data_IF_456454670474
#
_entry.id   IF_456454670474
#
_cell.length_a   1.000
_cell.length_b   1.000
_cell.length_c   1.000
_cell.angle_alpha   90.00
_cell.angle_beta   90.00
_cell.angle_gamma   90.00
#
_symmetry.space_group_name_H-M   'P 1'
#
loop_
_entity.id
_entity.type
_entity.pdbx_description
1 polymer ?
#
# COMPACT_ATOMS: atom_id res chain seq x y z
N UNK A 1 -5.38 3.71 10.65
CA UNK A 1 -5.69 3.64 9.27
C UNK A 1 -7.05 2.79 9.09
N UNK A 2 -7.76 3.20 8.28
CA UNK A 2 -8.71 2.70 7.71
C UNK A 2 -8.84 1.31 7.14
N UNK A 3 -9.29 0.38 7.37
CA UNK A 3 -9.49 -1.20 7.11
C UNK A 3 -10.01 -1.29 5.68
N UNK A 4 -9.53 -1.61 4.77
CA UNK A 4 -9.91 -2.05 3.33
C UNK A 4 -10.56 -3.75 3.40
N UNK A 5 -11.32 -3.83 3.90
CA UNK A 5 -12.06 -4.90 4.42
C UNK A 5 -12.25 -5.77 2.89
N UNK A 6 -13.37 -5.05 1.83
CA UNK A 6 -12.81 -5.95 0.51
C UNK A 6 -11.81 -6.60 0.06
N UNK A 7 -10.39 -5.67 -0.10
CA UNK A 7 -9.39 -6.21 -0.06
C UNK A 7 -8.75 -7.49 1.05
N UNK A 8 -8.66 -7.53 2.54
CA UNK A 8 -8.77 -8.81 2.84
C UNK A 8 -9.60 -9.71 2.65
N UNK A 9 -10.65 -9.48 2.14
CA UNK A 9 -11.35 -10.67 1.73
C UNK A 9 -11.19 -11.51 0.49
N UNK A 10 -10.69 -10.45 -0.55
CA UNK A 10 -9.90 -10.52 -1.94
C UNK A 10 -9.06 -11.66 -1.34
N UNK A 11 -8.03 -11.50 -0.97
CA UNK A 11 -6.61 -12.06 -0.24
C UNK A 11 -7.17 -13.30 0.17
N UNK A 12 -7.87 -13.40 0.95
CA UNK A 12 -8.51 -14.91 2.04
C UNK A 12 -9.11 -15.58 0.99
N UNK A 13 -9.90 -15.16 -0.11
CA UNK A 13 -10.36 -15.92 -0.95
C UNK A 13 -9.23 -16.39 -1.42
N UNK A 14 -8.09 -15.83 -2.60
CA UNK A 14 -7.35 -16.95 -3.32
C UNK A 14 -6.13 -17.79 -2.12
N UNK A 15 -6.26 -17.68 -1.17
CA UNK A 15 -5.28 -18.40 -0.16
C UNK A 15 -6.25 -19.52 -0.30
N UNK A 16 -6.97 -19.81 -0.24
CA UNK A 16 -8.36 -21.06 -0.17
C UNK A 16 -8.43 -21.54 -1.11
N UNK A 17 -8.95 -20.98 -2.44
CA UNK A 17 -8.51 -21.45 -4.06
C UNK A 17 -7.06 -22.15 -3.90
N UNK A 18 -5.80 -21.88 -3.50
CA UNK A 18 -4.57 -22.58 -3.93
C UNK A 18 -4.62 -23.49 -2.66
N UNK A 19 -4.70 -23.22 -1.81
CA UNK A 19 -4.35 -24.39 -0.68
C UNK A 19 -5.24 -25.87 -1.42
N UNK A 20 -6.68 -25.67 -2.12
CA UNK A 20 -7.49 -26.70 -2.52
C UNK A 20 -6.49 -27.11 -3.47
N UNK A 21 -6.18 -26.86 -4.24
CA UNK A 21 -5.84 -27.23 -5.50
C UNK A 21 -4.21 -27.53 -5.17
N UNK A 22 -2.88 -26.84 -4.13
CA UNK A 22 -1.98 -27.65 -3.64
C UNK A 22 -2.50 -29.05 -2.84
N UNK A 23 -3.20 -29.40 -2.08
CA UNK A 23 -3.76 -30.44 -2.08
C UNK A 23 -4.20 -31.73 -2.61
N UNK A 24 -4.63 -31.41 -3.87
CA UNK A 24 -5.20 -32.27 -4.70
C UNK A 24 -4.07 -32.80 -5.80
N UNK A 25 -3.03 -31.93 -5.70
CA UNK A 25 -2.07 -31.53 -6.24
C UNK A 25 -0.66 -32.85 -5.74
N UNK A 26 -0.64 -32.42 -4.23
CA UNK A 26 -0.11 -33.35 -3.32
C UNK A 26 -0.24 -34.54 -3.41
N UNK A 27 -1.56 -34.99 -3.33
CA UNK A 27 -1.96 -36.50 -3.87
C UNK A 27 -1.96 -36.80 -4.49
N UNK A 28 -1.83 -36.16 -6.14
CA UNK A 28 -1.37 -36.77 -7.54
C UNK A 28 0.58 -37.36 -6.71
N UNK A 29 0.69 -36.45 -6.70
CA UNK A 29 2.52 -36.51 -6.29
C UNK A 29 2.70 -37.69 -5.32
N UNK A 30 1.91 -38.14 -4.15
CA UNK A 30 2.25 -38.76 -3.97
C UNK A 30 1.88 -40.52 -4.05
N UNK A 31 0.85 -40.06 -4.88
CA UNK A 31 -0.09 -41.84 -5.44
C UNK A 31 1.35 -42.03 -6.81
N UNK A 32 1.50 -41.30 -7.60
CA UNK A 32 2.98 -41.04 -8.34
C UNK A 32 3.84 -41.63 -7.93
N UNK A 33 4.81 -41.18 -6.79
CA UNK A 33 5.73 -41.72 -6.35
C UNK A 33 5.66 -43.23 -6.05
N UNK A 34 4.35 -43.74 -5.51
CA UNK A 34 4.17 -44.50 -4.80
C UNK A 34 4.10 -46.10 -5.84
N UNK A 35 3.85 -45.55 -6.88
CA UNK A 35 3.76 -46.26 -8.11
C UNK A 35 5.52 -46.41 -8.66
N UNK A 36 5.67 -45.37 -9.21
CA UNK A 36 7.13 -46.05 -9.28
C UNK A 36 8.15 -46.36 -8.41
N UNK A 37 8.01 -46.39 -6.66
CA UNK A 37 8.65 -47.14 -6.05
C UNK A 37 8.04 -48.80 -6.44
N UNK A 38 6.95 -48.61 -6.39
CA UNK A 38 6.39 -50.26 -7.01
C UNK A 38 6.85 -51.00 -7.89
N UNK A 39 7.02 -50.58 -8.64
CA UNK A 39 7.57 -50.27 -10.43
C UNK A 39 9.00 -50.87 -10.05
N UNK A 40 10.07 -49.89 -9.29
CA UNK A 40 11.24 -50.14 -8.88
C UNK A 40 11.33 -50.97 -8.06
N UNK A 41 10.45 -51.43 -7.10
CA UNK A 41 10.34 -53.01 -6.17
C UNK A 41 9.99 -54.48 -7.32
N UNK A 42 9.34 -54.08 -7.82
CA UNK A 42 9.45 -55.14 -9.55
C UNK A 42 10.46 -55.56 -10.20
N UNK A 43 11.52 -54.91 -10.46
CA UNK A 43 12.28 -55.10 -11.14
C UNK A 43 13.38 -55.02 -10.19
N UNK A 44 13.75 -55.39 -9.14
CA UNK A 44 14.73 -55.49 -8.44
C UNK A 44 14.55 -56.96 -7.85
N UNK A 45 13.01 -57.24 -8.12
CA UNK A 45 12.95 -58.73 -7.82
C UNK A 45 13.50 -59.30 -8.84
N UNK A 46 12.75 -58.83 -10.44
CA UNK A 46 13.17 -59.41 -11.74
C UNK A 46 14.72 -59.58 -11.59
N UNK A 47 15.38 -58.87 -11.44
CA UNK A 47 17.14 -58.71 -11.48
C UNK A 47 17.98 -60.13 -10.32
N UNK A 48 16.94 -59.91 -9.00
CA UNK A 48 16.78 -60.91 -8.26
C UNK A 48 17.11 -62.55 -8.60
N UNK A 49 15.85 -62.58 -8.67
CA UNK A 49 15.31 -64.01 -9.61
C UNK A 49 16.58 -64.28 -11.13
N UNK A 50 16.82 -63.48 -11.41
CA UNK A 50 17.96 -63.72 -13.30
C UNK A 50 19.34 -64.16 -12.49
N UNK A 51 19.98 -63.13 -11.21
CA UNK A 51 20.82 -63.58 -10.97
C UNK A 51 21.41 -64.68 -10.08
N UNK A 52 20.08 -65.09 -9.32
CA UNK A 52 20.37 -65.93 -8.29
C UNK A 52 19.41 -67.37 -8.52
N UNK A 53 18.63 -67.17 -9.58
CA UNK A 53 18.20 -68.49 -10.34
C UNK A 53 16.79 -68.77 -9.29
N UNK A 54 16.34 -68.36 -7.92
CA UNK A 54 15.27 -68.37 -7.05
C UNK A 54 14.24 -67.47 -7.79
N UNK A 55 13.23 -69.15 -7.26
CA UNK A 55 11.73 -68.70 -7.62
C UNK A 55 11.02 -67.59 -6.69
N UNK A 56 10.69 -66.63 -7.03
CA UNK A 56 10.55 -64.81 -6.45
C UNK A 56 8.54 -65.03 -7.10
N UNK A 57 8.28 -66.23 -7.76
CA UNK A 57 6.96 -65.72 -8.80
C UNK A 57 5.98 -65.59 -7.49
N UNK A 58 5.96 -65.48 -6.35
CA UNK A 58 4.70 -65.48 -5.31
C UNK A 58 5.13 -63.89 -4.92
N UNK A 59 5.99 -63.26 -4.60
CA UNK A 59 6.22 -61.75 -4.57
C UNK A 59 6.35 -60.76 -5.42
N UNK A 60 6.45 -61.33 -6.67
CA UNK A 60 6.46 -60.75 -8.00
C UNK A 60 4.40 -60.71 -7.82
N UNK A 61 4.29 -61.71 -8.28
CA UNK A 61 2.32 -61.34 -8.09
C UNK A 61 2.03 -60.20 -6.66
N UNK A 62 2.74 -60.69 -5.65
CA UNK A 62 2.11 -59.71 -4.57
C UNK A 62 2.83 -58.60 -4.67
N UNK A 63 3.65 -57.90 -5.77
CA UNK A 63 4.01 -56.44 -6.08
C UNK A 63 2.93 -56.42 -7.26
N UNK A 64 2.78 -57.02 -7.79
CA UNK A 64 2.12 -56.41 -9.14
C UNK A 64 0.36 -56.42 -8.56
N UNK A 65 -0.10 -56.72 -7.62
CA UNK A 65 -1.33 -56.33 -7.08
C UNK A 65 -1.43 -55.13 -6.36
N UNK A 66 -0.42 -55.05 -5.86
CA UNK A 66 -0.09 -53.42 -5.22
C UNK A 66 0.17 -52.39 -6.03
N UNK A 67 0.42 -52.61 -7.68
CA UNK A 67 0.87 -51.85 -8.77
C UNK A 67 -0.30 -51.58 -9.44
N UNK A 68 -1.35 -52.58 -9.70
CA UNK A 68 -2.76 -52.28 -10.11
C UNK A 68 -3.72 -51.62 -9.20
N UNK A 69 -3.12 -52.10 -7.88
CA UNK A 69 -4.34 -50.93 -6.75
C UNK A 69 -3.54 -49.69 -6.42
N UNK A 70 -2.09 -49.32 -6.68
CA UNK A 70 -1.13 -47.66 -6.91
C UNK A 70 -1.82 -47.17 -8.68
N UNK A 71 -1.95 -47.77 -9.61
CA UNK A 71 -2.33 -47.57 -10.58
C UNK A 71 -3.64 -47.03 -10.69
N UNK A 72 -4.65 -47.54 -9.71
CA UNK A 72 -5.64 -46.66 -9.47
C UNK A 72 -5.95 -45.57 -8.61
N UNK A 73 -5.69 -46.12 -7.97
CA UNK A 73 -5.10 -44.91 -6.84
C UNK A 73 -4.58 -43.54 -7.44
N UNK A 74 -3.70 -43.53 -8.41
CA UNK A 74 -2.82 -42.82 -9.08
C UNK A 74 -4.15 -42.19 -9.99
N UNK A 75 -4.66 -42.94 -10.87
CA UNK A 75 -6.23 -42.45 -11.37
C UNK A 75 -7.32 -41.59 -10.91
N UNK A 76 -7.51 -42.08 -9.68
CA UNK A 76 -8.27 -41.62 -9.29
C UNK A 76 -7.88 -39.81 -8.26
N UNK A 77 -6.99 -39.98 -8.02
CA UNK A 77 -6.37 -38.54 -7.61
C UNK A 77 -6.06 -37.76 -8.88
N UNK A 78 -6.00 -37.77 -9.88
CA UNK A 78 -5.80 -37.10 -10.94
C UNK A 78 -6.87 -36.43 -11.10
N UNK A 79 -8.17 -37.60 -11.45
CA UNK A 79 -9.42 -37.00 -11.82
C UNK A 79 -9.89 -35.94 -10.67
N UNK A 80 -9.64 -36.27 -9.29
CA UNK A 80 -9.79 -35.50 -8.67
C UNK A 80 -9.21 -34.21 -8.27
N UNK A 81 -8.14 -34.25 -8.88
CA UNK A 81 -6.79 -33.13 -8.94
C UNK A 81 -7.84 -31.88 -10.24
N UNK A 82 -8.30 -32.95 -11.39
CA UNK A 82 -8.54 -32.14 -12.26
C UNK A 82 -10.22 -31.59 -12.20
N UNK A 83 -10.64 -32.37 -11.10
CA UNK A 83 -12.15 -31.64 -10.18
C UNK A 83 -12.08 -30.85 -9.95
N UNK A 84 -11.00 -30.36 -8.71
CA UNK A 84 -10.89 -29.55 -7.98
C UNK A 84 -10.23 -28.14 -8.65
N UNK A 85 -9.61 -28.51 -9.51
CA UNK A 85 -9.54 -27.62 -10.83
C UNK A 85 -10.34 -27.07 -11.26
N UNK A 86 -11.35 -27.52 -11.76
CA UNK A 86 -12.82 -26.86 -12.78
C UNK A 86 -13.23 -26.55 -11.77
N UNK A 87 -13.57 -26.81 -10.24
CA UNK A 87 -14.34 -26.06 -9.36
C UNK A 87 -13.81 -24.65 -8.99
N UNK A 88 -12.16 -24.69 -8.80
CA UNK A 88 -11.96 -23.68 -8.54
C UNK A 88 -11.83 -22.70 -9.55
N UNK A 89 -11.92 -22.62 -11.21
CA UNK A 89 -12.02 -22.49 -12.06
C UNK A 89 -13.68 -21.90 -12.39
N UNK A 90 -14.78 -22.77 -11.89
CA UNK A 90 -16.25 -22.44 -12.14
C UNK A 90 -16.76 -20.83 -11.01
N UNK A 91 -15.94 -21.94 -9.68
CA UNK A 91 -16.34 -20.95 -8.61
C UNK A 91 -15.58 -19.62 -8.90
N UNK A 92 -14.58 -19.60 -9.47
CA UNK A 92 -14.19 -18.07 -9.71
C UNK A 92 -14.51 -17.22 -10.57
N UNK A 93 -15.92 -18.03 -11.18
CA UNK A 93 -16.95 -17.40 -12.47
C UNK A 93 -18.27 -16.50 -11.44
N UNK A 94 -18.96 -17.06 -10.83
CA UNK A 94 -20.18 -16.80 -9.70
C UNK A 94 -19.02 -16.05 -8.25
N UNK A 95 -19.54 -15.48 -8.17
CA UNK A 95 -20.00 -14.53 -6.39
C UNK A 95 -17.99 -14.79 -6.16
N UNK A 96 -16.85 -14.10 -7.12
CA UNK A 96 -15.17 -14.15 -6.75
C UNK A 96 -15.47 -12.59 -6.90
N UNK A 97 -14.64 -12.29 -5.54
CA UNK A 97 -13.98 -10.66 -5.28
C UNK A 97 -13.00 -10.57 -6.54
N UNK A 98 -13.54 -9.59 -7.89
CA UNK A 98 -12.46 -9.10 -8.72
C UNK A 98 -11.90 -7.79 -8.50
N UNK A 99 -10.59 -7.83 -8.75
CA UNK A 99 -9.91 -6.35 -9.15
C UNK A 99 -10.68 -5.54 -9.62
N UNK A 100 -11.87 -5.65 -10.90
CA UNK A 100 -12.52 -4.64 -10.75
C UNK A 100 -13.65 -4.28 -9.60
N UNK A 101 -13.93 -5.30 -8.47
CA UNK A 101 -15.04 -4.89 -7.69
C UNK A 101 -14.06 -4.42 -6.40
N UNK A 102 -12.62 -4.55 -6.09
CA UNK A 102 -11.91 -3.64 -5.67
C UNK A 102 -11.67 -2.24 -5.88
N UNK A 103 -11.57 -1.85 -7.44
CA UNK A 103 -11.23 -0.85 -7.73
C UNK A 103 -13.00 -0.05 -7.74
N UNK A 104 -13.93 -0.49 -7.98
CA UNK A 104 -15.13 0.17 -7.62
C UNK A 104 -15.61 0.51 -6.23
N UNK A 105 -15.30 -0.35 -5.40
CA UNK A 105 -14.67 -0.11 -3.62
C UNK A 105 -14.37 1.07 -3.36
N UNK A 106 -12.85 1.37 -3.67
CA UNK A 106 -11.75 2.11 -3.70
C UNK A 106 -12.15 3.35 -4.06
N UNK A 107 -12.57 3.56 -5.61
CA UNK A 107 -13.41 4.45 -6.00
C UNK A 107 -14.52 5.15 -5.39
N UNK A 108 -15.28 4.48 -4.83
CA UNK A 108 -16.14 4.63 -4.16
C UNK A 108 -16.27 4.92 -2.62
N UNK A 109 -16.64 3.71 -1.74
CA UNK A 109 -17.24 4.05 -0.85
C UNK A 109 -15.98 3.97 0.05
N UNK A 110 -14.84 3.26 -0.02
CA UNK A 110 -13.99 3.38 0.85
C UNK A 110 -12.78 4.27 1.19
N UNK A 111 -12.94 4.97 -0.55
CA UNK A 111 -11.80 6.33 -0.52
C UNK A 111 -12.59 7.45 0.21
N UNK A 112 -14.20 7.75 0.20
CA UNK A 112 -14.13 8.49 0.70
C UNK A 112 -14.60 8.51 2.36
N UNK A 113 -14.82 7.31 2.75
CA UNK A 113 -14.70 7.20 4.32
C UNK A 113 -13.43 7.58 4.78
N UNK A 114 -12.17 7.36 3.76
CA UNK A 114 -10.48 8.09 4.18
C UNK A 114 -10.82 9.62 4.20
N UNK A 115 -11.46 9.91 3.13
CA UNK A 115 -11.30 11.06 3.10
C UNK A 115 -11.96 11.95 4.32
N UNK A 116 -13.29 11.19 4.43
CA UNK A 116 -13.99 12.27 5.55
C UNK A 116 -13.51 12.16 6.68
N UNK A 117 -13.30 11.07 7.50
CA UNK A 117 -12.70 10.73 8.60
C UNK A 117 -11.06 11.20 8.88
N UNK A 118 -10.32 11.07 7.70
CA UNK A 118 -8.75 10.99 8.17
C UNK A 118 -7.90 12.40 7.36
N UNK A 119 -8.57 13.31 5.85
CA UNK A 119 -8.21 13.73 5.19
C UNK A 119 -8.70 15.38 5.60
N UNK A 120 -10.26 15.10 5.70
CA UNK A 120 -11.04 16.31 5.68
C UNK A 120 -10.38 17.11 6.61
N UNK A 121 -10.38 16.44 7.99
CA UNK A 121 -9.72 17.27 9.46
C UNK A 121 -8.52 17.77 8.97
N UNK A 122 -7.30 17.56 7.98
CA UNK A 122 -6.41 17.87 7.80
C UNK A 122 -6.42 19.10 6.75
N UNK A 123 -7.57 19.22 5.99
CA UNK A 123 -7.75 20.12 5.10
C UNK A 123 -8.34 21.17 5.68
N UNK A 124 -9.22 20.89 6.86
CA UNK A 124 -9.69 22.33 7.48
C UNK A 124 -8.90 22.79 8.60
N UNK A 125 -7.74 22.18 8.99
CA UNK A 125 -7.05 22.55 9.59
C UNK A 125 -5.90 23.77 9.08
N UNK A 126 -5.94 23.22 7.79
CA UNK A 126 -4.95 23.71 6.64
C UNK A 126 -5.53 25.10 6.03
N UNK A 127 -7.12 25.08 6.11
CA UNK A 127 -7.51 25.97 5.58
C UNK A 127 -8.04 27.06 6.67
N UNK A 128 -8.00 26.59 8.05
CA UNK A 128 -7.67 27.48 8.68
C UNK A 128 -6.06 28.23 9.12
N UNK A 129 -5.70 27.84 8.57
CA UNK A 129 -3.94 28.19 8.78
C UNK A 129 -3.63 29.36 7.61
N UNK A 130 -4.63 29.32 6.73
CA UNK A 130 -4.50 29.88 5.60
C UNK A 130 -5.40 30.77 5.86
N UNK A 131 -6.17 31.14 6.27
CA UNK A 131 -7.34 32.28 6.62
C UNK A 131 -6.42 32.68 7.63
N UNK A 132 -5.79 31.94 9.07
CA UNK A 132 -4.96 33.21 9.84
C UNK A 132 -3.56 34.20 9.54
N UNK A 133 -3.01 33.24 8.65
CA UNK A 133 -2.00 33.58 7.87
C UNK A 133 -2.44 34.88 6.65
N UNK A 134 -3.58 34.72 6.38
CA UNK A 134 -4.13 35.90 5.63
C UNK A 134 -4.64 37.02 5.83
N UNK A 135 -4.88 37.04 7.12
CA UNK A 135 -5.18 37.80 7.84
C UNK A 135 -4.17 38.72 9.07
N UNK A 136 -3.18 38.13 8.98
CA UNK A 136 -2.23 38.65 9.55
C UNK A 136 -1.22 39.23 8.81
N UNK A 137 -1.61 38.72 7.26
CA UNK A 137 -0.41 39.73 6.38
C UNK A 137 -1.93 40.78 6.21
N UNK A 138 -2.87 40.75 5.94
CA UNK A 138 -3.89 42.13 6.07
C UNK A 138 -3.18 43.19 7.04
N UNK A 139 -3.01 42.75 8.34
CA UNK A 139 -2.75 43.53 9.23
C UNK A 139 -1.33 43.99 9.56
N UNK A 140 -0.15 43.01 8.87
CA UNK A 140 0.66 43.89 8.48
C UNK A 140 0.55 44.89 7.10
N UNK A 141 0.35 44.70 6.43
CA UNK A 141 -0.61 46.41 5.75
C UNK A 141 -1.48 47.43 5.94
N UNK A 142 -2.04 47.08 7.25
CA UNK A 142 -2.98 48.24 7.50
C UNK A 142 -1.79 48.84 8.60
N UNK A 143 -0.57 47.91 9.31
CA UNK A 143 0.20 48.47 10.23
C UNK A 143 1.33 49.39 9.06
N UNK A 144 1.43 48.84 8.18
CA UNK A 144 2.47 49.44 6.67
C UNK A 144 1.91 50.98 6.62
N UNK A 145 0.64 50.76 6.25
CA UNK A 145 0.17 52.07 5.65
C UNK A 145 -0.34 53.05 6.90
N UNK A 146 -0.53 52.79 7.99
CA UNK A 146 -0.22 53.59 9.37
C UNK A 146 0.74 54.27 9.44
N UNK A 147 1.89 54.05 9.59
CA UNK A 147 3.66 54.29 9.41
C UNK A 147 3.85 55.13 7.94
N UNK A 148 3.24 54.95 7.07
CA UNK A 148 4.12 55.54 5.85
C UNK A 148 3.94 56.95 5.47
N UNK A 149 2.84 57.76 6.28
CA UNK A 149 3.19 59.21 5.77
C UNK A 149 4.41 59.92 6.26
N UNK A 150 4.09 58.74 7.94
CA UNK A 150 5.74 59.55 8.12
C UNK A 150 6.77 59.30 8.13
N UNK A 151 7.36 58.07 7.07
CA UNK A 151 8.10 58.13 6.86
C UNK A 151 8.37 58.57 5.19
N UNK A 152 7.57 58.74 4.33
CA UNK A 152 7.36 59.87 3.54
C UNK A 152 7.32 61.28 3.89
N UNK A 153 7.27 61.56 5.09
CA UNK A 153 7.70 62.57 5.69
C UNK A 153 9.33 62.89 6.11
N UNK A 154 9.17 62.08 6.39
CA UNK A 154 10.86 61.76 6.95
C UNK A 154 11.70 61.65 5.86
N UNK A 155 11.66 60.86 4.48
CA UNK A 155 12.17 61.13 3.58
C UNK A 155 12.59 62.16 2.32
N UNK A 156 11.09 63.28 2.67
CA UNK A 156 11.42 64.75 1.77
C UNK A 156 11.92 65.41 2.81
N UNK A 157 12.27 65.31 3.62
CA UNK A 157 13.23 66.58 4.55
C UNK A 157 14.67 65.53 4.67
N UNK A 158 14.86 64.88 4.43
CA UNK A 158 16.44 63.49 4.08
C UNK A 158 16.86 64.50 3.16
N UNK A 159 16.19 64.50 2.01
CA UNK A 159 15.96 64.99 0.58
C UNK A 159 16.39 66.08 0.60
N UNK A 160 15.93 67.59 1.17
CA UNK A 160 15.84 68.72 1.41
C UNK A 160 17.42 68.70 1.91
N UNK A 161 17.83 67.88 3.02
CA UNK A 161 19.13 68.89 3.27
C UNK A 161 20.22 67.48 2.96
N UNK A 162 20.36 66.90 2.28
CA UNK A 162 21.47 66.17 1.52
C UNK A 162 22.28 67.08 1.25
N UNK A 163 23.62 66.57 2.17
CA UNK A 163 25.36 67.05 2.34
C UNK A 163 26.31 65.67 1.80
N UNK A 164 26.87 66.77 0.84
CA UNK A 164 28.03 65.81 0.19
C UNK A 164 28.55 64.76 1.21
N UNK A 165 28.76 63.80 0.66
CA UNK A 165 28.92 62.81 1.84
C UNK A 165 28.26 62.47 2.77
N UNK A 166 27.12 62.62 2.86
CA UNK A 166 26.46 62.06 4.51
C UNK A 166 25.12 61.20 4.31
N UNK A 167 25.77 59.99 3.16
CA UNK A 167 24.46 59.53 2.63
C UNK A 167 23.72 58.42 3.93
N UNK A 168 22.45 59.74 4.43
CA UNK A 168 21.82 58.56 5.74
C UNK A 168 20.52 58.72 4.50
N UNK A 169 19.97 56.94 4.72
CA UNK A 169 18.39 56.46 4.17
C UNK A 169 17.54 56.32 5.03
N UNK A 170 16.32 56.65 5.28
CA UNK A 170 15.20 56.69 5.43
C UNK A 170 14.64 55.61 5.19
N UNK A 171 14.48 54.77 6.53
CA UNK A 171 14.10 53.04 6.13
C UNK A 171 11.96 53.14 6.66
N UNK A 172 11.65 52.09 5.73
CA UNK A 172 10.77 51.75 6.45
C UNK A 172 10.71 51.04 7.66
N UNK A 173 9.42 51.22 8.82
CA UNK A 173 9.27 50.26 9.70
C UNK A 173 9.04 48.74 9.52
N UNK A 174 8.16 48.54 8.19
CA UNK A 174 7.82 47.48 8.03
C UNK A 174 8.31 47.40 6.70
N UNK A 175 9.03 45.93 6.17
CA UNK A 175 9.51 45.81 4.79
C UNK A 175 9.35 44.20 4.53
N UNK A 176 8.94 43.85 2.86
CA UNK A 176 8.38 42.82 2.73
C UNK A 176 9.02 41.92 2.91
N UNK A 177 10.28 41.80 3.52
CA UNK A 177 11.35 40.74 4.08
C UNK A 177 10.80 40.45 5.66
N UNK A 178 10.24 41.12 6.07
CA UNK A 178 9.27 40.79 7.19
C UNK A 178 8.44 39.56 6.93
N UNK A 179 7.61 39.80 5.79
CA UNK A 179 6.74 38.42 5.57
C UNK A 179 7.10 36.93 5.85
N UNK A 180 6.78 36.35 6.38
CA UNK A 180 7.12 34.80 6.42
C UNK A 180 6.30 34.40 5.37
N UNK A 181 7.28 33.81 3.96
CA UNK A 181 6.57 33.53 3.19
C UNK A 181 6.58 31.59 3.29
N UNK A 182 4.88 31.30 2.90
CA UNK A 182 5.35 29.94 2.39
C UNK A 182 5.48 29.75 0.75
N UNK A 183 6.87 29.22 0.55
CA UNK A 183 7.76 29.12 -0.99
C UNK A 183 6.89 27.47 -1.31
N UNK A 184 7.27 27.32 -2.96
CA UNK A 184 6.96 26.07 -3.74
C UNK A 184 8.23 25.58 -3.09
N UNK A 185 9.69 25.62 -2.70
CA UNK A 185 10.49 25.05 -2.04
C UNK A 185 10.15 24.34 -1.01
N UNK A 186 9.68 24.97 -0.10
CA UNK A 186 8.80 24.48 1.08
C UNK A 186 7.73 23.36 1.14
N UNK A 187 6.78 23.66 0.15
CA UNK A 187 6.11 22.75 -0.06
C UNK A 187 6.47 21.41 -0.80
N UNK A 188 7.55 21.76 -1.83
CA UNK A 188 8.38 20.52 -2.22
C UNK A 188 9.32 19.70 -1.77
N UNK A 189 9.72 20.61 -0.75
CA UNK A 189 10.89 19.77 0.66
C UNK A 189 9.83 18.97 1.25
N UNK A 190 8.69 19.37 1.30
CA UNK A 190 7.55 18.59 2.46
C UNK A 190 7.01 17.20 1.91
N UNK A 191 6.98 17.44 0.46
CA UNK A 191 6.55 16.38 -0.34
C UNK A 191 7.62 15.42 -0.89
N UNK A 192 8.56 15.83 -1.32
CA UNK A 192 9.74 14.89 -1.20
C UNK A 192 10.43 14.47 0.27
N UNK A 193 10.75 14.95 1.17
CA UNK A 193 10.98 14.54 2.19
C UNK A 193 10.31 14.23 3.25
N UNK A 194 9.29 14.39 3.25
CA UNK A 194 8.11 14.02 4.67
C UNK A 194 8.68 14.92 6.02
N UNK A 195 9.20 15.59 5.54
CA UNK A 195 9.79 16.69 6.48
C UNK A 195 9.85 17.98 6.83
N UNK A 196 9.63 18.93 7.68
CA UNK A 196 9.37 19.98 8.00
C UNK A 196 10.76 20.96 7.66
N UNK A 197 10.60 22.42 6.72
CA UNK A 197 12.03 22.76 7.03
C UNK A 197 12.59 23.01 8.48
N UNK A 198 14.12 23.49 8.03
CA UNK A 198 14.54 23.63 9.26
C UNK A 198 13.95 24.99 9.86
N UNK A 199 13.85 25.01 11.45
CA UNK A 199 13.53 26.16 12.55
C UNK A 199 11.74 26.26 12.08
N UNK A 200 11.15 24.98 11.48
CA UNK A 200 9.31 24.72 12.00
C UNK A 200 9.05 23.28 12.34
N UNK A 201 8.36 23.91 13.47
CA UNK A 201 8.10 22.83 14.43
C UNK A 201 6.73 22.24 14.40
N UNK A 202 6.56 21.02 14.48
CA UNK A 202 5.26 20.11 14.42
C UNK A 202 4.57 20.90 15.46
N UNK A 203 3.27 21.59 14.99
CA UNK A 203 2.09 21.84 16.14
C UNK A 203 1.47 20.32 16.49
N UNK A 204 1.74 20.16 17.44
CA UNK A 204 0.37 19.18 17.74
C UNK A 204 -1.12 19.43 18.13
N UNK A 205 -1.76 20.38 17.62
CA UNK A 205 -2.70 20.57 18.08
C UNK A 205 -4.12 19.43 17.71
N UNK A 206 -4.47 18.93 18.87
CA UNK A 206 -5.37 17.45 18.32
C UNK A 206 -6.59 18.20 18.61
N UNK A 207 -7.67 17.92 17.31
CA UNK A 207 -8.93 18.96 17.13
C UNK A 207 -9.90 18.02 18.55
N UNK A 208 -9.91 18.96 19.41
CA UNK A 208 -10.64 18.89 20.34
C UNK A 208 -11.89 18.57 19.95
N UNK A 209 -12.61 17.04 20.07
CA UNK A 209 -14.08 16.96 19.54
C UNK A 209 -14.87 18.31 19.62
N UNK A 210 -15.47 18.57 18.74
CA UNK A 210 -16.82 19.21 18.73
C UNK A 210 -17.92 18.51 18.82
N UNK A 211 -18.19 18.59 20.22
CA UNK A 211 -19.61 18.26 20.32
C UNK A 211 -20.61 19.11 20.04
N UNK A 212 -21.62 18.80 19.21
CA UNK A 212 -23.00 19.68 19.14
C UNK A 212 -23.61 18.86 18.10
#
# INVERSE_FOLDING_TARGET
>A
MIKFELKEAYEKQDARFAEIKARYQQAVIDAGTRLADLKSEQEELLRQEFSTGADLSKEKAGVRVKIEEAERQLTAAETESRKANDYARDSAAEGRITVRNLVIEWNGKHRNKIRDIELDPIIERMSGARNAYLNAVLDYYEFDRMYSPVWVEMCDLERIDIRPGDGLAVHKIATPADLPQITDDDLSYIEHYHKLPEGVERSTVTPTGGKR
#
